data_IF_409118417491
#
_entry.id   IF_409118417491
#
_cell.length_a   1.000
_cell.length_b   1.000
_cell.length_c   1.000
_cell.angle_alpha   90.00
_cell.angle_beta   90.00
_cell.angle_gamma   90.00
#
_symmetry.space_group_name_H-M   'P 1'
#
loop_
_entity.id
_entity.type
_entity.pdbx_description
1 polymer ?
#
# COMPACT_ATOMS: atom_id res chain seq x y z
N UNK A 1 25.35 -12.69 3.96
CA UNK A 1 26.24 -13.22 6.15
C UNK A 1 24.97 -12.28 6.48
N UNK A 2 24.27 -12.73 7.76
CA UNK A 2 23.68 -12.34 8.33
C UNK A 2 24.27 -11.18 9.51
N UNK A 3 23.92 -9.78 9.39
CA UNK A 3 24.79 -8.75 10.05
C UNK A 3 23.38 -7.84 11.14
N UNK A 4 23.22 -8.29 12.14
CA UNK A 4 22.09 -7.71 12.69
C UNK A 4 22.39 -6.78 14.04
N UNK A 5 21.75 -5.77 14.26
CA UNK A 5 21.82 -4.47 15.11
C UNK A 5 21.21 -3.25 15.08
N UNK A 6 21.09 -2.53 16.11
CA UNK A 6 20.50 -1.05 15.91
C UNK A 6 21.38 0.18 16.61
N UNK A 7 20.83 1.11 16.34
CA UNK A 7 21.27 2.38 17.39
C UNK A 7 21.64 2.23 18.41
N UNK A 8 20.43 1.67 19.48
CA UNK A 8 19.78 1.29 20.88
C UNK A 8 20.54 0.34 21.18
N UNK A 9 21.36 -0.61 20.78
CA UNK A 9 22.44 -1.36 20.52
C UNK A 9 23.70 -1.56 20.71
N UNK A 10 24.00 -0.26 20.30
CA UNK A 10 25.70 0.44 19.92
C UNK A 10 26.09 -0.54 18.78
N UNK A 11 25.33 -0.11 17.63
CA UNK A 11 25.53 -1.28 16.17
C UNK A 11 25.24 -2.60 16.45
N UNK A 12 26.08 -3.32 16.28
CA UNK A 12 25.63 -4.86 16.06
C UNK A 12 25.78 -5.69 17.13
N UNK A 13 24.40 -6.75 17.49
CA UNK A 13 24.72 -7.73 18.31
C UNK A 13 24.45 -9.21 17.95
N UNK A 14 24.39 -9.51 16.83
CA UNK A 14 24.17 -10.65 16.15
C UNK A 14 25.13 -10.76 14.94
N UNK A 15 25.78 -11.70 14.49
CA UNK A 15 26.27 -11.81 13.55
C UNK A 15 26.90 -13.38 13.18
N UNK A 16 27.05 -13.73 11.65
CA UNK A 16 27.11 -15.19 10.97
C UNK A 16 28.41 -14.92 10.86
N UNK A 17 29.31 -16.31 11.36
CA UNK A 17 30.79 -16.02 11.64
C UNK A 17 30.79 -16.72 9.79
N UNK A 18 32.39 -16.33 9.86
CA UNK A 18 32.57 -16.24 8.02
C UNK A 18 32.55 -18.12 7.85
N UNK A 19 33.19 -19.01 8.60
CA UNK A 19 33.08 -20.28 8.31
C UNK A 19 32.03 -21.48 8.39
N UNK A 20 31.02 -20.44 8.92
CA UNK A 20 29.18 -21.42 8.67
C UNK A 20 28.03 -20.25 8.04
N UNK A 21 28.75 -19.17 7.25
CA UNK A 21 27.99 -19.02 6.61
C UNK A 21 27.29 -19.50 4.84
N UNK A 22 28.37 -20.47 4.96
CA UNK A 22 27.04 -21.49 3.63
C UNK A 22 26.26 -21.78 4.27
N UNK A 23 26.30 -22.72 5.45
CA UNK A 23 25.96 -23.70 6.37
C UNK A 23 24.37 -22.85 6.74
N UNK A 24 24.92 -21.80 7.53
CA UNK A 24 24.00 -20.90 8.31
C UNK A 24 23.37 -19.88 7.41
N UNK A 25 22.68 -20.11 6.18
CA UNK A 25 22.41 -18.49 4.97
C UNK A 25 21.49 -17.71 5.75
N UNK A 26 21.78 -16.48 6.14
CA UNK A 26 20.42 -15.85 6.50
C UNK A 26 20.35 -15.74 7.82
N UNK A 27 21.23 -16.69 8.79
CA UNK A 27 21.02 -16.68 10.03
C UNK A 27 22.74 -16.20 10.64
N UNK A 28 21.98 -15.75 12.10
CA UNK A 28 23.22 -15.34 12.79
C UNK A 28 23.34 -15.80 14.30
N UNK A 29 24.55 -15.47 15.08
CA UNK A 29 24.33 -15.47 16.35
C UNK A 29 24.53 -14.25 17.22
N UNK A 30 23.87 -14.33 18.42
CA UNK A 30 24.65 -13.28 19.32
C UNK A 30 25.94 -13.20 19.69
N UNK A 31 26.97 -12.10 19.87
CA UNK A 31 27.56 -11.57 20.46
C UNK A 31 27.84 -11.87 21.80
N UNK A 32 29.11 -12.87 22.44
CA UNK A 32 29.24 -12.85 24.17
C UNK A 32 28.78 -11.83 25.02
N UNK A 33 27.83 -11.67 25.88
CA UNK A 33 27.29 -10.95 26.49
C UNK A 33 26.06 -10.51 25.76
N UNK A 34 25.58 -10.83 25.21
CA UNK A 34 24.31 -10.74 24.50
C UNK A 34 22.82 -11.96 24.94
N UNK A 35 22.32 -11.37 25.33
CA UNK A 35 20.99 -12.35 25.50
C UNK A 35 19.99 -12.46 24.93
N UNK A 36 19.56 -12.89 23.84
CA UNK A 36 18.17 -12.86 22.82
C UNK A 36 17.25 -13.63 23.39
N UNK A 37 15.84 -13.01 23.11
CA UNK A 37 14.63 -13.96 23.31
C UNK A 37 13.25 -13.59 22.15
N UNK A 38 12.94 -14.79 21.79
CA UNK A 38 11.89 -14.23 21.11
C UNK A 38 10.25 -14.32 21.92
N UNK A 39 10.26 -12.98 22.17
CA UNK A 39 8.85 -12.26 22.94
C UNK A 39 7.35 -12.78 21.53
N UNK A 40 6.17 -11.86 22.55
CA UNK A 40 5.22 -12.15 22.01
C UNK A 40 5.15 -11.66 20.38
N UNK A 41 4.15 -11.82 19.71
CA UNK A 41 4.25 -11.31 18.34
C UNK A 41 5.87 -12.13 17.04
N UNK A 42 6.11 -12.88 17.96
CA UNK A 42 7.91 -13.06 17.47
C UNK A 42 8.85 -11.67 17.45
N UNK A 43 8.55 -10.85 18.39
CA UNK A 43 9.68 -9.99 18.32
C UNK A 43 10.87 -10.33 19.16
N UNK A 44 11.94 -9.82 18.55
CA UNK A 44 13.02 -9.97 19.20
C UNK A 44 13.56 -8.78 20.15
N UNK A 45 13.40 -9.78 21.31
CA UNK A 45 14.19 -8.95 22.57
C UNK A 45 15.37 -9.42 22.74
N UNK A 46 16.20 -8.10 23.27
CA UNK A 46 17.37 -7.83 23.50
C UNK A 46 18.02 -7.63 24.66
N UNK A 47 19.05 -8.28 25.32
CA UNK A 47 19.75 -7.69 26.83
C UNK A 47 21.12 -7.64 26.55
N UNK A 48 21.72 -6.98 27.12
CA UNK A 48 22.84 -6.47 27.37
C UNK A 48 23.75 -5.65 27.54
N UNK A 49 25.02 -5.63 28.06
CA UNK A 49 26.32 -4.28 28.33
C UNK A 49 26.02 -3.11 27.32
N UNK A 50 25.82 -3.52 25.84
CA UNK A 50 25.64 -2.48 24.89
C UNK A 50 24.44 -2.00 24.38
N UNK A 51 22.85 -2.64 25.27
CA UNK A 51 22.06 -1.87 24.80
C UNK A 51 21.78 -0.33 25.53
N UNK A 52 21.38 0.51 25.23
CA UNK A 52 21.38 2.35 25.64
C UNK A 52 20.27 1.85 26.82
N UNK A 53 20.68 2.78 27.80
CA UNK A 53 19.68 2.78 28.88
C UNK A 53 18.76 3.46 28.60
N UNK A 54 18.43 4.34 28.06
CA UNK A 54 17.25 4.91 27.92
C UNK A 54 16.28 4.01 26.96
N UNK A 55 17.00 2.87 26.57
CA UNK A 55 16.39 1.57 25.56
C UNK A 55 15.37 0.36 26.30
N UNK A 56 15.65 0.53 26.97
CA UNK A 56 15.45 -1.11 28.13
C UNK A 56 13.52 -0.33 29.10
N UNK A 57 13.07 -1.34 28.26
CA UNK A 57 11.81 -1.43 28.80
C UNK A 57 11.77 -2.11 30.32
N UNK A 58 10.95 -1.73 31.23
CA UNK A 58 10.37 -1.98 33.12
C UNK A 58 11.03 -3.42 33.18
N UNK A 59 11.12 -4.32 31.99
CA UNK A 59 11.32 -5.62 32.13
C UNK A 59 12.63 -5.95 31.90
N UNK A 60 13.68 -5.19 31.82
CA UNK A 60 14.78 -4.95 31.39
C UNK A 60 15.12 -5.51 29.80
N UNK A 61 14.58 -6.00 28.83
CA UNK A 61 14.82 -6.07 28.07
C UNK A 61 14.65 -5.02 26.80
N UNK A 62 15.10 -4.86 25.80
CA UNK A 62 15.28 -4.22 24.74
C UNK A 62 13.95 -4.70 23.60
N UNK A 63 12.71 -3.86 23.40
CA UNK A 63 11.87 -4.19 22.36
C UNK A 63 12.59 -3.61 21.42
N UNK A 64 12.54 -4.66 19.97
CA UNK A 64 13.19 -3.93 19.37
C UNK A 64 12.36 -3.31 17.82
N UNK A 65 11.13 -4.55 18.07
CA UNK A 65 10.22 -3.86 17.19
C UNK A 65 10.44 -4.80 16.05
N UNK A 66 11.36 -5.46 15.87
CA UNK A 66 12.06 -6.37 14.85
C UNK A 66 11.30 -7.65 14.86
N UNK A 67 10.93 -8.42 14.17
CA UNK A 67 10.24 -9.68 14.29
C UNK A 67 11.33 -10.74 13.93
N UNK A 68 11.60 -12.14 14.81
CA UNK A 68 12.28 -12.99 13.94
C UNK A 68 12.09 -14.34 14.68
N UNK A 69 12.86 -15.19 14.69
CA UNK A 69 12.81 -16.82 15.26
C UNK A 69 14.09 -17.26 15.65
N UNK A 70 14.63 -18.17 16.81
CA UNK A 70 15.41 -18.63 17.19
C UNK A 70 15.37 -19.95 16.59
N UNK A 71 16.17 -20.80 16.42
CA UNK A 71 16.21 -22.10 15.87
C UNK A 71 16.75 -23.38 17.38
N UNK A 72 17.15 -24.24 17.51
CA UNK A 72 17.51 -25.14 18.65
C UNK A 72 18.87 -24.82 19.09
N UNK A 73 19.71 -23.98 18.57
CA UNK A 73 21.10 -23.63 18.42
C UNK A 73 21.32 -22.38 18.65
N UNK A 74 20.10 -21.80 18.84
CA UNK A 74 20.26 -20.06 19.08
C UNK A 74 20.31 -19.56 17.83
N UNK A 75 20.65 -19.82 16.78
CA UNK A 75 20.92 -19.19 15.36
C UNK A 75 19.50 -18.37 15.51
N UNK A 76 19.32 -16.67 14.93
CA UNK A 76 18.35 -15.97 14.79
C UNK A 76 18.31 -15.63 13.49
N UNK A 77 16.92 -15.39 12.76
CA UNK A 77 16.59 -15.49 11.71
C UNK A 77 15.92 -14.35 11.98
N UNK A 78 16.02 -12.84 11.57
CA UNK A 78 15.49 -11.57 11.29
C UNK A 78 14.41 -12.11 10.20
N UNK A 79 13.11 -11.81 10.33
CA UNK A 79 11.73 -11.91 9.28
C UNK A 79 11.53 -10.35 9.08
N UNK A 80 12.11 -9.15 9.89
CA UNK A 80 11.65 -7.74 9.57
C UNK A 80 11.05 -7.03 10.80
N UNK A 81 10.20 -6.22 9.88
CA UNK A 81 9.31 -5.10 11.12
C UNK A 81 8.44 -5.70 11.61
N UNK A 82 7.89 -5.80 12.60
CA UNK A 82 6.50 -6.11 13.24
C UNK A 82 5.25 -5.13 12.72
N UNK A 83 5.71 -4.08 12.51
CA UNK A 83 4.93 -3.10 11.78
C UNK A 83 5.09 -3.08 10.32
N UNK A 84 5.57 -3.69 10.04
CA UNK A 84 5.79 -3.60 7.94
C UNK A 84 5.18 -5.17 7.73
N UNK A 85 4.64 -6.26 8.68
CA UNK A 85 4.60 -7.33 8.59
C UNK A 85 3.41 -7.14 7.94
N UNK A 86 2.92 -7.94 6.91
CA UNK A 86 1.95 -8.36 5.76
C UNK A 86 0.79 -9.65 6.75
N UNK A 87 -0.69 -9.28 6.57
CA UNK A 87 -1.07 -10.07 7.18
C UNK A 87 -2.00 -10.44 6.13
N UNK A 88 -1.94 -11.80 4.89
CA UNK A 88 -2.18 -12.44 3.90
C UNK A 88 -3.00 -13.50 4.66
N UNK A 89 -4.23 -13.39 4.01
CA UNK A 89 -5.82 -14.54 4.60
C UNK A 89 -4.96 -15.27 5.94
N UNK A 90 -5.00 -14.15 6.90
CA UNK A 90 -4.50 -14.82 8.14
C UNK A 90 -3.48 -15.34 8.51
N UNK A 91 -2.45 -15.50 6.98
CA UNK A 91 -0.94 -15.40 7.51
C UNK A 91 0.24 -14.53 7.40
N UNK A 92 1.31 -14.53 8.03
CA UNK A 92 2.13 -13.37 8.16
C UNK A 92 3.17 -13.93 7.06
N UNK A 93 3.19 -12.69 6.69
CA UNK A 93 3.90 -12.59 5.17
C UNK A 93 5.24 -11.90 5.66
N UNK A 94 6.57 -11.91 5.51
CA UNK A 94 7.71 -10.47 5.25
C UNK A 94 7.82 -10.07 4.06
N UNK A 95 7.65 -8.73 3.85
CA UNK A 95 7.89 -7.93 2.64
C UNK A 95 9.37 -8.49 2.31
N UNK A 96 10.24 -8.51 3.11
CA UNK A 96 11.62 -8.14 3.18
C UNK A 96 12.12 -9.96 2.65
N UNK A 97 11.72 -10.94 2.50
CA UNK A 97 11.40 -12.31 2.15
C UNK A 97 11.05 -12.21 0.79
N UNK A 98 10.22 -11.73 -0.01
CA UNK A 98 9.60 -11.86 -0.63
C UNK A 98 10.66 -11.13 -1.96
N UNK A 99 10.95 -9.85 -1.48
CA UNK A 99 11.82 -8.67 -2.19
C UNK A 99 13.39 -9.35 -1.97
N UNK A 100 13.73 -10.33 -1.14
CA UNK A 100 14.87 -11.08 -1.44
C UNK A 100 14.81 -12.16 -2.61
N UNK A 101 13.39 -12.84 -2.98
CA UNK A 101 13.44 -13.87 -3.97
C UNK A 101 13.37 -13.23 -5.00
N UNK A 102 12.53 -12.03 -5.10
CA UNK A 102 12.60 -11.35 -6.43
C UNK A 102 13.79 -10.67 -6.88
N UNK A 103 14.27 -9.60 -6.15
CA UNK A 103 15.53 -9.42 -6.40
C UNK A 103 16.86 -9.99 -6.96
N UNK A 104 16.34 -11.54 -6.86
CA UNK A 104 17.47 -12.28 -7.58
C UNK A 104 16.66 -12.25 -8.63
N UNK A 105 16.01 -12.10 -9.32
CA UNK A 105 15.25 -12.19 -10.59
C UNK A 105 16.50 -11.73 -11.52
N UNK A 106 16.51 -11.97 -12.86
CA UNK A 106 17.51 -10.77 -13.61
C UNK A 106 17.09 -10.06 -14.34
N UNK A 107 15.99 -10.28 -14.45
CA UNK A 107 15.10 -9.16 -15.15
C UNK A 107 14.53 -7.57 -14.23
N UNK A 108 14.38 -7.94 -12.75
CA UNK A 108 14.21 -7.28 -11.70
C UNK A 108 15.65 -6.26 -11.21
N UNK A 109 15.46 -4.96 -11.74
CA UNK A 109 16.44 -3.67 -11.12
C UNK A 109 16.18 -3.33 -9.54
N UNK A 110 14.94 -3.25 -9.28
CA UNK A 110 14.56 -2.93 -7.85
C UNK A 110 13.28 -3.66 -7.65
N UNK A 111 13.32 -3.57 -6.10
CA UNK A 111 11.96 -4.18 -5.61
C UNK A 111 11.52 -3.73 -4.24
N UNK A 112 10.51 -3.52 -4.40
CA UNK A 112 9.26 -3.45 -2.94
C UNK A 112 8.39 -4.33 -3.10
N UNK A 113 7.85 -4.60 -1.39
CA UNK A 113 6.84 -5.77 -1.46
C UNK A 113 6.34 -4.91 0.21
N UNK A 114 4.92 -4.78 -0.46
CA UNK A 114 3.59 -4.18 0.34
C UNK A 114 2.41 -4.89 0.74
N UNK A 115 1.76 -4.75 1.43
CA UNK A 115 0.66 -5.50 1.80
C UNK A 115 -0.83 -4.05 1.59
N UNK A 116 -0.86 -4.64 0.23
CA UNK A 116 -1.98 -3.64 -0.39
C UNK A 116 -3.46 -5.00 0.23
N UNK A 117 -4.26 -3.91 0.70
CA UNK A 117 -5.21 -4.31 1.33
C UNK A 117 -6.38 -5.03 0.02
N UNK A 118 -6.75 -6.42 -0.10
CA UNK A 118 -7.73 -7.00 -0.55
C UNK A 118 -9.02 -7.66 0.11
N UNK A 119 -9.96 -8.01 -0.76
CA UNK A 119 -10.93 -8.75 -0.39
C UNK A 119 -11.03 -9.79 0.16
N UNK A 120 -9.73 -10.87 -0.56
CA UNK A 120 -9.75 -12.00 -0.63
C UNK A 120 -8.79 -12.45 0.55
N UNK A 121 -8.05 -11.18 0.69
CA UNK A 121 -6.73 -11.92 1.79
C UNK A 121 -6.70 -10.84 2.90
N UNK A 122 -7.59 -9.80 2.95
CA UNK A 122 -7.23 -8.44 3.87
C UNK A 122 -6.35 -7.65 3.53
N UNK A 123 -4.90 -8.25 3.15
CA UNK A 123 -3.95 -7.53 2.23
C UNK A 123 -3.44 -8.95 1.79
N UNK A 124 -3.85 -8.23 0.56
CA UNK A 124 -2.73 -8.93 -0.61
C UNK A 124 -1.28 -8.47 -0.99
N UNK A 125 -0.45 -9.98 -0.74
CA UNK A 125 1.55 -9.58 -0.75
C UNK A 125 1.28 -9.24 -2.33
N UNK A 126 1.38 -7.39 -2.35
CA UNK A 126 1.85 -7.01 -3.83
C UNK A 126 3.53 -6.15 -3.73
N UNK A 127 3.76 -7.03 -4.99
CA UNK A 127 5.13 -6.71 -5.34
C UNK A 127 5.40 -5.35 -5.99
N UNK A 128 5.91 -4.48 -6.16
CA UNK A 128 6.20 -3.31 -6.90
C UNK A 128 7.29 -3.08 -7.14
N UNK A 129 7.77 -3.35 -8.21
CA UNK A 129 9.01 -4.30 -9.30
C UNK A 129 9.15 -2.79 -10.23
N UNK A 130 10.56 -2.74 -10.38
CA UNK A 130 11.48 -2.22 -11.22
C UNK A 130 11.96 -3.17 -12.04
N UNK A 131 11.51 -3.13 -13.40
CA UNK A 131 12.47 -4.07 -15.06
C UNK A 131 13.51 -3.68 -15.04
N UNK A 132 14.64 -4.14 -15.13
CA UNK A 132 15.47 -3.96 -15.92
C UNK A 132 15.72 -4.85 -17.08
N UNK A 133 14.80 -5.30 -17.64
CA UNK A 133 15.03 -6.62 -18.79
C UNK A 133 13.00 -6.90 -19.12
N UNK A 134 13.17 -7.33 -19.80
CA UNK A 134 11.66 -8.35 -20.41
C UNK A 134 11.80 -9.50 -19.46
N UNK A 135 10.55 -9.08 -18.37
CA UNK A 135 9.84 -10.31 -17.41
C UNK A 135 8.12 -9.87 -17.69
N UNK A 136 7.57 -10.73 -17.89
CA UNK A 136 5.79 -10.60 -16.79
C UNK A 136 5.75 -11.00 -15.77
N UNK A 137 4.81 -10.62 -15.40
CA UNK A 137 4.13 -10.82 -14.05
C UNK A 137 3.73 -12.16 -13.74
N UNK A 138 3.79 -13.12 -14.76
CA UNK A 138 3.43 -14.74 -14.55
C UNK A 138 4.69 -15.60 -14.16
N UNK A 139 5.92 -14.76 -14.93
CA UNK A 139 7.30 -15.02 -14.78
C UNK A 139 7.62 -15.15 -13.54
N UNK A 140 7.62 -13.48 -12.97
CA UNK A 140 7.54 -13.39 -11.66
C UNK A 140 7.51 -14.20 -10.36
N UNK A 141 6.00 -14.21 -10.82
CA UNK A 141 5.15 -15.02 -9.79
C UNK A 141 5.69 -16.64 -9.61
N UNK A 142 5.74 -17.20 -10.67
CA UNK A 142 6.56 -18.39 -11.26
C UNK A 142 8.12 -18.41 -10.29
N UNK A 143 8.93 -17.78 -10.35
CA UNK A 143 9.95 -17.43 -9.90
C UNK A 143 9.98 -17.51 -8.11
N UNK A 144 9.04 -16.78 -7.58
CA UNK A 144 9.19 -16.78 -6.38
C UNK A 144 8.02 -18.10 -5.77
N UNK A 145 7.46 -18.76 -6.79
CA UNK A 145 6.49 -19.83 -6.06
C UNK A 145 7.97 -21.10 -6.01
N UNK A 146 9.05 -21.12 -6.96
CA UNK A 146 10.26 -21.85 -6.76
C UNK A 146 10.72 -22.18 -5.13
N UNK A 147 10.28 -21.03 -4.81
CA UNK A 147 11.50 -20.68 -3.81
C UNK A 147 10.50 -20.46 -2.28
N UNK A 148 9.12 -20.00 -2.80
CA UNK A 148 8.13 -19.65 -0.97
C UNK A 148 7.32 -20.11 -1.36
N UNK A 149 7.01 -20.41 0.39
CA UNK A 149 5.48 -20.77 0.44
C UNK A 149 4.24 -20.16 -0.31
N UNK A 150 3.42 -21.13 -0.27
CA UNK A 150 2.34 -20.69 -1.77
C UNK A 150 1.39 -19.72 -0.78
N UNK A 151 1.14 -19.11 0.73
CA UNK A 151 0.81 -18.44 1.28
C UNK A 151 1.71 -16.71 1.29
N UNK A 152 2.47 -16.82 0.78
CA UNK A 152 3.78 -15.67 0.47
C UNK A 152 4.15 -15.14 -0.76
N UNK A 153 3.59 -15.59 -1.51
CA UNK A 153 3.59 -15.59 -3.39
C UNK A 153 2.83 -14.16 -3.44
N UNK A 154 3.69 -13.26 -3.95
CA UNK A 154 2.56 -12.11 -4.49
C UNK A 154 1.24 -12.42 -5.51
N UNK A 155 0.44 -11.73 -4.27
CA UNK A 155 -1.03 -11.81 -5.46
C UNK A 155 -0.67 -11.29 -6.42
N UNK A 156 -0.22 -10.14 -6.32
CA UNK A 156 -0.45 -8.88 -7.42
C UNK A 156 1.24 -8.29 -7.82
N UNK A 157 1.78 -7.92 -8.95
CA UNK A 157 3.00 -7.69 -9.67
C UNK A 157 2.60 -6.24 -9.96
N UNK A 158 3.25 -5.35 -9.76
CA UNK A 158 2.99 -3.95 -10.16
C UNK A 158 4.24 -3.28 -11.04
N UNK A 159 4.36 -2.85 -12.38
CA UNK A 159 5.67 -2.36 -12.39
C UNK A 159 5.23 -0.54 -12.48
N UNK A 160 6.55 -0.34 -11.53
CA UNK A 160 6.57 0.76 -11.77
C UNK A 160 7.62 1.48 -12.27
N UNK A 161 8.11 2.89 -12.68
CA UNK A 161 9.14 3.55 -13.21
C UNK A 161 10.28 4.01 -11.78
N UNK A 162 9.39 3.49 -10.55
CA UNK A 162 10.90 3.68 -9.17
C UNK A 162 10.85 3.34 -7.91
N UNK A 163 11.57 2.90 -6.92
CA UNK A 163 10.44 2.70 -5.63
C UNK A 163 11.19 3.97 -4.72
N UNK A 164 10.07 4.30 -3.89
CA UNK A 164 9.97 5.34 -3.51
C UNK A 164 11.04 5.07 -1.81
N UNK A 165 12.16 6.18 -1.31
CA UNK A 165 12.93 6.19 -0.59
C UNK A 165 13.36 7.36 0.10
N UNK A 166 13.40 7.14 1.21
CA UNK A 166 13.64 8.43 1.85
C UNK A 166 15.62 8.93 1.92
N UNK A 167 15.89 9.77 2.61
CA UNK A 167 17.20 10.32 2.26
C UNK A 167 18.29 9.22 2.97
N UNK A 168 18.04 8.33 3.52
CA UNK A 168 18.44 7.10 4.37
C UNK A 168 18.87 6.10 2.88
N UNK A 169 17.87 5.90 1.88
CA UNK A 169 17.98 4.48 1.09
C UNK A 169 16.41 3.80 1.49
N UNK A 170 15.60 4.34 2.63
CA UNK A 170 14.62 3.62 3.34
C UNK A 170 13.39 3.30 2.07
N UNK A 171 12.81 2.24 1.79
CA UNK A 171 11.71 2.34 1.41
C UNK A 171 10.63 3.10 2.09
N UNK A 172 9.86 3.92 1.03
CA UNK A 172 9.06 4.54 1.86
C UNK A 172 7.19 3.51 0.99
N UNK A 173 7.10 2.82 1.80
CA UNK A 173 6.12 1.72 1.65
C UNK A 173 4.36 2.26 1.88
N UNK A 174 4.48 3.43 1.94
CA UNK A 174 3.33 4.17 2.34
C UNK A 174 3.17 5.19 1.10
N UNK A 175 4.06 5.24 0.26
CA UNK A 175 4.14 6.43 -0.73
C UNK A 175 3.79 5.13 -2.14
N UNK A 176 4.39 3.77 -1.52
CA UNK A 176 3.77 3.11 -2.88
C UNK A 176 2.18 2.80 -3.04
N UNK A 177 1.99 2.58 -2.03
CA UNK A 177 0.52 2.12 -1.38
C UNK A 177 -0.36 3.25 -1.99
N UNK A 178 0.02 4.97 -1.54
CA UNK A 178 -0.61 6.26 -2.06
C UNK A 178 -0.53 6.04 -3.87
N UNK A 179 0.71 5.72 -4.78
CA UNK A 179 0.80 5.53 -5.45
C UNK A 179 -0.48 4.58 -6.46
N UNK A 180 -0.29 3.51 -5.69
CA UNK A 180 -1.32 2.56 -6.33
C UNK A 180 -2.67 2.99 -6.21
N UNK A 181 -3.17 3.93 -5.18
CA UNK A 181 -4.55 4.25 -5.10
C UNK A 181 -5.02 5.41 -6.08
N UNK A 182 -3.81 6.19 -6.29
CA UNK A 182 -3.72 7.10 -7.36
C UNK A 182 -4.26 6.17 -8.39
N UNK A 183 -3.04 6.11 -9.13
CA UNK A 183 -3.38 4.57 -10.29
C UNK A 183 -4.69 4.35 -10.75
N UNK A 184 -5.31 3.89 -9.21
CA UNK A 184 -6.55 2.87 -9.06
C UNK A 184 -7.72 4.01 -9.60
N UNK A 185 -7.54 5.47 -8.91
CA UNK A 185 -8.55 6.32 -8.79
C UNK A 185 -7.96 7.15 -10.13
N UNK A 186 -7.19 6.82 -11.08
CA UNK A 186 -7.08 7.73 -12.61
C UNK A 186 -7.54 6.55 -13.58
N UNK A 187 -7.69 5.12 -12.50
CA UNK A 187 -8.30 4.28 -13.88
C UNK A 187 -9.73 4.27 -13.93
N UNK A 188 -10.08 4.59 -12.26
CA UNK A 188 -11.86 4.72 -12.18
C UNK A 188 -11.89 5.95 -12.59
N UNK A 189 -11.73 6.91 -12.82
CA UNK A 189 -11.86 8.48 -13.77
C UNK A 189 -11.57 8.07 -15.11
N UNK A 190 -10.58 7.70 -15.75
CA UNK A 190 -10.91 7.37 -16.94
C UNK A 190 -11.33 6.60 -17.84
N UNK A 191 -12.47 5.62 -17.38
CA UNK A 191 -13.48 4.40 -17.47
C UNK A 191 -14.93 5.42 -17.37
N UNK A 192 -14.68 6.86 -16.42
CA UNK A 192 -16.02 7.55 -16.56
C UNK A 192 -16.19 7.99 -17.71
N UNK A 193 -15.70 8.21 -19.03
CA UNK A 193 -16.41 9.07 -20.17
C UNK A 193 -17.15 7.44 -21.27
N UNK A 194 -16.25 5.92 -20.86
CA UNK A 194 -16.70 4.76 -21.99
C UNK A 194 -17.55 4.28 -20.73
N UNK A 195 -19.11 4.18 -20.67
CA UNK A 195 -20.44 3.14 -20.52
C UNK A 195 -19.97 2.88 -19.35
N UNK A 196 -19.97 4.15 -18.37
CA UNK A 196 -19.73 4.70 -16.99
C UNK A 196 -20.02 3.13 -15.91
N UNK A 197 -21.19 2.36 -15.87
CA UNK A 197 -21.70 1.25 -15.40
C UNK A 197 -20.85 0.13 -15.09
N UNK A 198 -20.30 -0.25 -16.31
CA UNK A 198 -19.69 -1.42 -16.61
C UNK A 198 -18.37 -1.35 -16.23
N UNK A 199 -17.61 -0.55 -15.97
CA UNK A 199 -16.30 -0.09 -15.33
C UNK A 199 -16.26 0.21 -14.17
N UNK A 200 -17.08 0.94 -13.29
CA UNK A 200 -17.26 0.99 -12.09
C UNK A 200 -17.96 -0.26 -11.60
N UNK A 201 -18.40 -1.13 -12.06
CA UNK A 201 -18.61 -2.99 -11.87
C UNK A 201 -17.52 -3.51 -11.23
N UNK A 202 -16.08 -2.96 -12.64
CA UNK A 202 -15.08 -3.83 -12.29
C UNK A 202 -13.81 -3.30 -11.43
N UNK A 203 -13.96 -1.98 -11.47
CA UNK A 203 -13.25 -1.01 -9.93
C UNK A 203 -13.72 -1.07 -9.09
N UNK A 204 -14.95 -1.03 -8.84
CA UNK A 204 -15.79 -1.04 -7.67
C UNK A 204 -16.50 -1.62 -7.36
N UNK A 205 -16.64 -2.90 -7.43
CA UNK A 205 -18.24 -3.68 -7.59
C UNK A 205 -19.04 -3.63 -6.58
N UNK A 206 -18.67 -3.44 -5.39
CA UNK A 206 -19.56 -3.49 -4.22
C UNK A 206 -18.93 -1.96 -3.30
N UNK A 207 -18.50 -1.05 -4.40
CA UNK A 207 -18.80 0.24 -3.61
C UNK A 207 -20.02 1.35 -2.46
N UNK A 208 -20.18 1.90 -1.71
CA UNK A 208 -21.29 2.14 -0.97
C UNK A 208 -21.06 3.85 -1.75
N UNK A 209 -21.62 4.27 -2.40
CA UNK A 209 -21.54 5.67 -3.27
C UNK A 209 -22.65 6.77 -2.56
N UNK A 210 -22.69 7.85 -1.63
CA UNK A 210 -22.60 8.54 -1.08
C UNK A 210 -22.91 9.85 -1.44
N UNK A 211 -23.99 10.36 -1.97
CA UNK A 211 -24.19 11.85 -2.65
C UNK A 211 -24.76 12.75 -1.94
N UNK A 212 -24.13 14.47 -1.77
CA UNK A 212 -24.73 15.30 -0.95
C UNK A 212 -26.35 15.35 -1.27
N UNK A 213 -27.13 16.33 0.01
CA UNK A 213 -28.49 15.97 -0.32
C UNK A 213 -28.93 16.94 -1.78
N UNK A 214 -28.31 17.93 -1.78
CA UNK A 214 -28.55 18.79 -2.99
C UNK A 214 -27.55 19.10 -4.15
N UNK A 215 -27.17 17.48 -4.37
CA UNK A 215 -26.12 16.71 -5.69
C UNK A 215 -27.46 17.02 -6.42
N UNK A 216 -27.32 18.32 -7.47
CA UNK A 216 -28.51 18.71 -8.40
C UNK A 216 -29.62 17.82 -8.20
N UNK A 217 -30.67 19.45 -8.22
CA UNK A 217 -32.17 19.02 -7.96
C UNK A 217 -32.48 18.40 -9.31
N UNK A 218 -33.03 17.25 -8.70
CA UNK A 218 -33.31 16.57 -10.66
C UNK A 218 -33.69 14.99 -9.74
N UNK A 219 -34.73 15.10 -8.54
CA UNK A 219 -35.35 14.52 -7.55
C UNK A 219 -34.73 12.72 -7.87
N UNK A 220 -33.39 12.51 -7.71
CA UNK A 220 -33.10 11.31 -8.24
C UNK A 220 -32.51 10.47 -6.61
N UNK A 221 -32.79 9.71 -6.54
CA UNK A 221 -32.32 9.33 -4.89
C UNK A 221 -31.74 7.85 -5.57
N UNK A 222 -30.47 8.33 -4.89
CA UNK A 222 -29.34 7.17 -3.79
C UNK A 222 -29.13 5.66 -4.19
N UNK A 223 -27.87 5.39 -5.39
CA UNK A 223 -27.83 4.17 -5.52
C UNK A 223 -26.65 4.02 -6.23
N UNK A 224 -25.68 2.81 -6.71
CA UNK A 224 -25.00 2.91 -7.86
C UNK A 224 -25.81 2.66 -9.45
N UNK A 225 -26.54 2.66 -9.22
CA UNK A 225 -27.87 3.01 -10.69
C UNK A 225 -27.89 4.80 -10.72
N UNK A 226 -28.00 5.34 -9.69
CA UNK A 226 -28.09 6.87 -10.14
C UNK A 226 -26.85 7.71 -10.44
N UNK A 227 -25.34 6.96 -10.34
CA UNK A 227 -24.57 7.88 -10.99
C UNK A 227 -24.30 7.75 -12.47
N UNK A 228 -24.80 7.22 -13.59
CA UNK A 228 -24.87 7.39 -14.64
C UNK A 228 -25.83 8.17 -14.79
N UNK A 229 -27.11 8.41 -14.26
CA UNK A 229 -27.96 9.69 -14.14
C UNK A 229 -27.53 10.96 -14.07
N UNK A 230 -26.89 10.83 -12.25
CA UNK A 230 -26.17 12.18 -12.51
C UNK A 230 -25.10 12.74 -13.20
N UNK A 231 -24.67 12.07 -14.00
CA UNK A 231 -23.39 12.45 -15.14
C UNK A 231 -24.14 12.69 -16.41
N UNK A 232 -25.68 12.14 -16.84
CA UNK A 232 -26.58 12.17 -17.75
C UNK A 232 -27.33 13.93 -17.17
N UNK A 233 -27.35 14.03 -15.99
CA UNK A 233 -28.00 15.05 -15.35
C UNK A 233 -26.69 16.65 -15.12
N UNK A 234 -25.86 16.14 -15.40
CA UNK A 234 -24.61 17.29 -15.31
C UNK A 234 -24.52 17.64 -16.84
N UNK A 235 -24.70 16.35 -17.97
CA UNK A 235 -24.52 16.84 -19.54
C UNK A 235 -25.83 16.92 -20.18
N UNK A 236 -26.49 17.53 -19.23
CA UNK A 236 -28.19 17.97 -19.93
C UNK A 236 -28.07 19.65 -19.48
N UNK A 237 -27.02 19.61 -18.76
CA UNK A 237 -27.46 20.48 -17.74
C UNK A 237 -26.31 22.16 -18.98
N UNK A 238 -25.78 21.07 -19.10
CA UNK A 238 -24.15 22.03 -20.41
C UNK A 238 -24.80 21.57 -21.40
N UNK A 239 -24.21 22.35 -22.43
CA UNK A 239 -23.93 22.00 -23.67
C UNK A 239 -22.50 21.92 -24.32
N UNK A 240 -22.32 20.53 -24.91
CA UNK A 240 -20.63 20.10 -24.90
C UNK A 240 -20.51 19.97 -24.24
N UNK A 241 -20.42 19.52 -22.66
CA UNK A 241 -20.04 19.08 -21.36
C UNK A 241 -18.54 18.41 -21.36
N UNK A 242 -17.57 18.92 -21.41
CA UNK A 242 -16.22 18.29 -20.67
C UNK A 242 -16.39 17.93 -19.18
N UNK A 243 -15.34 17.30 -18.88
CA UNK A 243 -15.04 17.26 -17.70
C UNK A 243 -13.61 16.66 -17.73
N UNK A 244 -13.02 17.22 -16.85
CA UNK A 244 -11.66 17.16 -16.07
C UNK A 244 -11.12 16.67 -14.87
N UNK A 245 -10.35 15.06 -14.88
CA UNK A 245 -9.83 15.02 -13.45
C UNK A 245 -8.39 15.91 -12.99
N UNK A 246 -9.20 17.42 -12.37
CA UNK A 246 -7.44 18.38 -12.41
C UNK A 246 -7.09 17.79 -11.41
N UNK A 247 -7.22 17.20 -10.34
CA UNK A 247 -6.62 17.02 -8.82
C UNK A 247 -6.84 15.80 -8.30
N UNK A 248 -5.67 15.35 -7.89
CA UNK A 248 -5.67 13.98 -7.40
C UNK A 248 -4.83 13.81 -6.30
N UNK A 249 -5.35 13.53 -4.53
CA UNK A 249 -4.12 13.69 -3.63
C UNK A 249 -4.97 12.45 -2.85
N UNK A 250 -3.68 11.73 -2.30
CA UNK A 250 -3.56 10.38 -1.85
C UNK A 250 -3.51 10.64 0.01
N UNK A 251 -4.44 10.13 0.58
CA UNK A 251 -3.93 10.24 2.27
C UNK A 251 -4.33 8.81 2.90
N UNK A 252 -4.13 8.41 4.00
CA UNK A 252 -4.42 7.58 4.85
C UNK A 252 -5.20 6.44 4.10
N UNK A 253 -5.30 5.95 3.37
CA UNK A 253 -6.40 5.04 2.34
C UNK A 253 -7.43 5.75 1.51
N UNK A 254 -7.12 6.86 1.43
CA UNK A 254 -7.95 7.41 0.55
C UNK A 254 -7.82 8.35 -0.71
N UNK A 255 -8.51 8.67 -1.22
CA UNK A 255 -8.02 9.96 -2.55
C UNK A 255 -9.23 10.77 -2.74
N UNK A 256 -8.35 12.26 -2.60
CA UNK A 256 -9.21 13.07 -2.74
C UNK A 256 -8.90 13.48 -4.39
N UNK A 257 -9.81 13.60 -4.80
CA UNK A 257 -10.43 13.65 -6.02
C UNK A 257 -11.27 15.28 -6.77
N UNK A 258 -10.82 16.04 -7.31
CA UNK A 258 -11.57 17.02 -8.07
C UNK A 258 -11.70 16.92 -9.30
N UNK A 259 -13.18 17.19 -9.96
CA UNK A 259 -13.41 16.78 -10.79
C UNK A 259 -13.88 17.88 -11.41
N UNK A 260 -13.89 18.49 -12.30
CA UNK A 260 -14.28 19.91 -12.86
C UNK A 260 -14.72 19.99 -13.85
N UNK A 261 -16.23 19.96 -14.03
CA UNK A 261 -16.73 19.84 -15.33
C UNK A 261 -16.93 22.11 -16.37
N UNK A 262 -16.96 21.29 -17.52
CA UNK A 262 -16.78 22.71 -18.35
C UNK A 262 -17.80 23.13 -19.70
N UNK A 263 -18.39 23.92 -19.67
CA UNK A 263 -19.47 23.33 -21.15
C UNK A 263 -20.25 25.03 -21.20
N UNK A 264 -20.80 24.93 -22.19
CA UNK A 264 -21.91 26.07 -21.90
C UNK A 264 -23.08 26.10 -21.09
N UNK A 265 -23.75 26.99 -20.15
CA UNK A 265 -24.63 26.69 -19.72
C UNK A 265 -26.11 27.01 -20.78
N UNK A 266 -27.01 25.83 -20.46
CA UNK A 266 -28.21 26.25 -21.25
C UNK A 266 -29.05 27.01 -20.89
N UNK A 267 -29.36 28.53 -21.56
CA UNK A 267 -30.35 29.21 -21.60
C UNK A 267 -29.24 30.61 -21.20
N UNK A 268 -28.39 30.66 -20.62
CA UNK A 268 -27.60 31.45 -20.14
C UNK A 268 -26.51 31.77 -21.31
N UNK A 269 -26.25 30.82 -22.13
CA UNK A 269 -24.78 30.98 -23.27
C UNK A 269 -23.43 31.28 -22.73
N UNK A 270 -23.72 31.26 -21.58
CA UNK A 270 -22.35 31.94 -21.21
C UNK A 270 -21.33 30.42 -20.61
N UNK A 271 -19.82 30.57 -21.08
CA UNK A 271 -19.02 29.42 -20.23
C UNK A 271 -19.47 29.56 -18.84
N UNK A 272 -19.47 27.95 -18.15
CA UNK A 272 -19.69 27.66 -16.65
C UNK A 272 -18.63 26.75 -16.20
N UNK A 273 -17.89 26.72 -15.15
CA UNK A 273 -17.07 26.18 -15.03
C UNK A 273 -17.78 25.39 -13.40
N UNK A 274 -17.52 24.48 -13.18
CA UNK A 274 -18.18 23.57 -11.90
C UNK A 274 -17.19 22.63 -11.43
N UNK A 275 -16.44 22.72 -10.47
CA UNK A 275 -15.66 22.18 -9.50
C UNK A 275 -16.65 21.16 -8.81
N UNK A 276 -16.05 20.05 -8.59
CA UNK A 276 -17.07 18.95 -7.49
C UNK A 276 -16.20 18.22 -6.99
N UNK A 277 -15.91 17.99 -5.59
CA UNK A 277 -15.17 16.83 -4.90
C UNK A 277 -15.66 15.67 -4.20
N UNK A 278 -14.72 14.50 -4.76
CA UNK A 278 -15.12 12.93 -4.42
C UNK A 278 -13.85 12.67 -3.53
N UNK A 279 -14.51 12.12 -2.84
CA UNK A 279 -13.48 11.24 -1.79
C UNK A 279 -13.61 10.14 -2.15
N UNK A 280 -12.56 9.07 -2.52
CA UNK A 280 -12.79 8.00 -2.79
C UNK A 280 -11.69 6.76 -1.40
N UNK A 281 -12.83 6.03 -1.23
CA UNK A 281 -11.92 5.58 0.49
C UNK A 281 -11.66 3.83 -0.13
N UNK A 282 -10.47 3.67 0.28
CA UNK A 282 -10.02 2.50 -0.37
C UNK A 282 -9.80 1.76 1.14
N UNK A 283 -11.12 0.70 1.10
CA UNK A 283 -10.72 -0.75 1.79
C UNK A 283 -10.45 -1.99 1.05
N UNK A 284 -9.45 -3.07 1.28
CA UNK A 284 -9.09 -3.59 0.87
C UNK A 284 -8.59 -3.45 -0.83
N UNK A 285 -8.16 -2.48 -1.11
CA UNK A 285 -7.30 -2.36 -2.27
C UNK A 285 -8.33 -2.25 -3.16
N UNK A 286 -9.52 -1.93 -3.25
CA UNK A 286 -10.51 -1.57 -4.17
C UNK A 286 -11.28 -0.56 -3.65
N UNK A 287 -11.64 0.46 -4.49
CA UNK A 287 -12.94 1.49 -4.10
C UNK A 287 -13.62 1.06 -3.20
N UNK A 288 -14.42 0.99 -2.35
CA UNK A 288 -15.36 0.55 -1.49
C UNK A 288 -16.34 2.13 -1.00
N UNK A 289 -15.48 2.87 -1.14
CA UNK A 289 -16.54 3.97 -0.72
C UNK A 289 -16.62 5.28 -1.63
N UNK A 290 -17.47 5.75 -2.64
CA UNK A 290 -17.54 7.35 -3.30
C UNK A 290 -18.04 8.34 -2.69
N UNK A 291 -17.51 9.13 -2.05
CA UNK A 291 -18.45 10.01 -1.66
C UNK A 291 -18.23 11.53 -2.31
N UNK A 292 -19.80 12.09 -2.80
CA UNK A 292 -19.48 13.56 -3.39
C UNK A 292 -20.03 14.52 -2.11
N UNK A 293 -19.12 15.42 -2.41
CA UNK A 293 -18.85 17.10 -1.56
C UNK A 293 -19.29 17.99 -2.99
N UNK A 294 -20.11 19.08 -2.42
CA UNK A 294 -20.42 20.36 -3.01
C UNK A 294 -19.71 21.45 -2.79
N UNK A 295 -18.48 21.16 -1.60
CA UNK A 295 -17.40 22.01 -1.04
C UNK A 295 -16.20 21.34 -0.58
N UNK A 296 -15.16 22.29 -1.38
CA UNK A 296 -13.53 21.48 -0.88
C UNK A 296 -13.53 21.23 0.70
N UNK A 297 -13.72 22.26 1.55
CA UNK A 297 -13.67 22.18 2.96
C UNK A 297 -14.31 21.07 3.37
N UNK A 298 -15.67 20.57 3.34
CA UNK A 298 -16.42 19.23 3.46
C UNK A 298 -15.41 17.72 2.72
N UNK A 299 -14.79 18.21 1.73
CA UNK A 299 -14.42 16.87 1.06
C UNK A 299 -12.80 16.17 1.42
N UNK A 300 -12.04 17.85 1.97
CA UNK A 300 -10.74 17.61 2.62
C UNK A 300 -10.78 17.40 3.96
N UNK A 301 -12.17 17.95 4.45
CA UNK A 301 -12.25 17.24 6.26
C UNK A 301 -12.53 15.67 6.36
N UNK A 302 -13.75 14.96 5.22
CA UNK A 302 -13.62 13.85 4.51
C UNK A 302 -12.64 13.07 4.40
N UNK A 303 -11.81 13.39 3.96
CA UNK A 303 -10.20 12.99 3.15
C UNK A 303 -9.18 13.09 4.53
N UNK A 304 -9.63 13.69 5.45
CA UNK A 304 -9.01 13.95 6.42
C UNK A 304 -7.37 14.62 6.67
N UNK A 305 -7.60 15.70 5.55
CA UNK A 305 -6.73 16.94 5.02
C UNK A 305 -6.65 18.41 5.82
N UNK A 306 -6.92 18.45 7.32
CA UNK A 306 -7.08 19.58 7.96
C UNK A 306 -5.95 20.61 7.75
#
# INVERSE_FOLDING_TARGET
MLSYGMTETASQVVSCPPDQALERLGQGRPFPGVDLEIGADAEILVRGPMVARGALSADGWLHTGDRGTLDADGWLTVEGRIKDTIVSGGENVSPLEVEGVLARHPAVEDVAVAGVADPDWGEAVTAFVVLGGDATAAELTEHCRAELAPYKVPKRIEQVGGIPRNAGGKILRDELMADAQLELARRFYAVFDADTAAALQLLAPDAEYVNPPDAIDSGIRRGRADWGRVLAALREAFEDAEHDVSDLTAVGGKVLATLTFRGVGRGSGAALEKPEWHVLTFEEGLVKRVAWFNTEHEARRAADLE
#
